data_IF_463704099207
#
_entry.id   IF_463704099207
#
_cell.length_a   1.000
_cell.length_b   1.000
_cell.length_c   1.000
_cell.angle_alpha   90.00
_cell.angle_beta   90.00
_cell.angle_gamma   90.00
#
_symmetry.space_group_name_H-M   'P 1'
#
loop_
_entity.id
_entity.type
_entity.pdbx_description
1 polymer ?
#
# COMPACT_ATOMS: atom_id res chain seq x y z
N UNK A 1 39.94 16.03 48.59
CA UNK A 1 39.04 16.82 49.25
C UNK A 1 37.78 17.06 48.17
N UNK A 2 36.66 16.42 47.99
CA UNK A 2 35.40 17.13 47.69
C UNK A 2 35.41 17.33 45.47
N UNK A 3 34.67 15.95 45.27
CA UNK A 3 34.21 16.23 44.06
C UNK A 3 33.00 16.82 44.89
N UNK A 4 32.57 18.21 43.05
CA UNK A 4 31.25 18.89 43.43
C UNK A 4 30.72 18.63 41.78
N UNK A 5 30.32 17.68 41.29
CA UNK A 5 29.11 17.39 41.14
C UNK A 5 28.22 18.23 40.21
N UNK A 6 27.27 18.36 38.99
CA UNK A 6 26.68 18.83 38.45
C UNK A 6 25.51 19.07 39.07
N UNK A 7 25.23 20.38 38.07
CA UNK A 7 23.52 20.70 38.04
C UNK A 7 23.25 21.90 36.96
N UNK A 8 22.86 21.63 35.93
CA UNK A 8 22.39 22.60 35.00
C UNK A 8 20.61 23.17 35.41
N UNK A 9 20.20 23.85 35.61
CA UNK A 9 18.50 24.17 35.87
C UNK A 9 18.04 25.40 34.84
N UNK A 10 17.59 24.38 33.77
CA UNK A 10 17.02 25.69 32.60
C UNK A 10 16.00 25.85 33.56
N UNK A 11 15.21 27.14 33.62
CA UNK A 11 14.17 27.85 34.25
C UNK A 11 12.86 27.72 33.18
N UNK A 12 11.70 26.14 33.11
CA UNK A 12 11.00 26.40 32.43
C UNK A 12 10.15 27.21 33.04
N UNK A 13 9.30 28.50 33.00
CA UNK A 13 8.24 28.93 33.61
C UNK A 13 7.22 28.32 33.67
N UNK A 14 6.87 28.30 34.86
CA UNK A 14 4.98 27.84 34.66
C UNK A 14 3.81 28.71 34.16
N UNK A 15 3.07 28.46 33.55
CA UNK A 15 2.06 28.77 32.95
C UNK A 15 0.94 28.42 33.56
N UNK A 16 -0.15 29.04 34.42
CA UNK A 16 -1.02 27.80 35.12
C UNK A 16 -2.13 27.45 34.18
N UNK A 17 -2.36 26.01 34.33
CA UNK A 17 -3.87 25.29 33.99
C UNK A 17 -4.37 25.85 35.26
N UNK A 18 -5.62 26.55 34.68
CA UNK A 18 -6.96 26.63 35.95
C UNK A 18 -7.90 25.97 34.86
N UNK A 19 -8.43 25.19 36.09
CA UNK A 19 -9.88 24.71 35.85
C UNK A 19 -10.46 23.53 34.54
N UNK A 20 -10.45 22.49 34.74
CA UNK A 20 -11.49 21.79 35.27
C UNK A 20 -11.31 20.45 35.39
N UNK A 21 -11.22 20.30 37.20
CA UNK A 21 -11.44 18.64 37.06
C UNK A 21 -13.19 18.09 37.11
N UNK A 22 -13.41 17.53 36.37
CA UNK A 22 -14.54 16.43 37.17
C UNK A 22 -14.06 15.14 36.37
N UNK A 23 -14.25 14.12 37.46
CA UNK A 23 -14.56 12.55 36.92
C UNK A 23 -15.36 12.01 36.99
N UNK A 24 -15.87 11.58 35.37
CA UNK A 24 -16.80 10.28 35.04
C UNK A 24 -15.89 9.71 33.76
N UNK A 25 -15.76 7.92 34.20
CA UNK A 25 -16.46 7.41 33.88
C UNK A 25 -17.34 7.80 32.97
N UNK A 26 -16.77 7.48 31.20
CA UNK A 26 -17.94 7.55 30.61
C UNK A 26 -16.65 6.41 29.27
N UNK A 27 -17.48 5.51 29.17
CA UNK A 27 -16.81 4.79 27.65
C UNK A 27 -17.59 5.51 26.37
N UNK A 28 -16.99 5.03 25.08
CA UNK A 28 -17.83 5.00 24.06
C UNK A 28 -18.09 6.49 23.42
N UNK A 29 -17.27 7.32 22.44
CA UNK A 29 -17.55 7.46 20.99
C UNK A 29 -16.66 7.10 20.07
N UNK A 30 -16.60 6.21 19.73
CA UNK A 30 -16.23 5.60 18.10
C UNK A 30 -16.03 6.33 17.10
N UNK A 31 -14.59 6.25 17.00
CA UNK A 31 -14.28 6.17 15.99
C UNK A 31 -13.12 4.77 15.66
N UNK A 32 -14.19 3.47 15.18
CA UNK A 32 -13.91 2.43 14.40
C UNK A 32 -13.45 3.04 13.24
N UNK A 33 -12.03 3.08 13.34
CA UNK A 33 -11.87 3.06 12.11
C UNK A 33 -11.09 1.59 11.82
N UNK A 34 -12.73 0.99 10.93
CA UNK A 34 -12.61 -0.39 10.74
C UNK A 34 -11.35 -1.34 10.97
N UNK A 35 -11.00 -1.80 11.74
CA UNK A 35 -10.04 -2.54 10.85
C UNK A 35 -9.85 -2.86 9.96
N UNK A 36 -10.52 -3.77 9.68
CA UNK A 36 -11.08 -3.96 7.78
C UNK A 36 -10.92 -3.01 6.76
N UNK A 37 -11.22 -1.89 7.23
CA UNK A 37 -11.29 -0.06 5.89
C UNK A 37 -9.39 -0.21 6.17
N UNK A 38 -9.00 -0.27 7.12
CA UNK A 38 -7.57 -0.04 7.20
C UNK A 38 -6.59 -1.44 6.21
N UNK A 39 -7.27 -2.65 6.71
CA UNK A 39 -6.90 -3.57 5.91
C UNK A 39 -6.76 -3.90 4.56
N UNK A 40 -8.01 -3.09 4.01
CA UNK A 40 -8.49 -2.71 2.71
C UNK A 40 -7.55 -2.42 2.15
N UNK A 41 -6.28 -1.47 2.48
CA UNK A 41 -5.67 -0.52 2.59
C UNK A 41 -4.60 -0.82 1.21
N UNK A 42 -4.59 -2.64 1.43
CA UNK A 42 -3.11 -3.23 0.62
C UNK A 42 -3.43 -4.71 0.82
N UNK A 43 -5.14 -4.79 0.01
CA UNK A 43 -5.28 -6.11 -0.24
C UNK A 43 -4.47 -6.29 -2.00
N UNK A 44 -3.74 -7.59 -1.92
CA UNK A 44 -3.29 -7.85 -3.06
C UNK A 44 -4.68 -8.20 -4.05
N UNK A 45 -4.74 -7.70 -5.56
CA UNK A 45 -5.53 -7.70 -6.03
C UNK A 45 -5.91 -9.21 -6.42
N UNK A 46 -7.18 -9.64 -7.10
CA UNK A 46 -7.65 -10.78 -7.55
C UNK A 46 -7.41 -11.18 -8.49
N UNK A 47 -7.09 -11.94 -9.14
CA UNK A 47 -6.78 -12.78 -10.99
C UNK A 47 -8.24 -12.77 -11.45
N UNK A 48 -8.26 -12.32 -12.68
CA UNK A 48 -9.80 -12.67 -13.10
C UNK A 48 -9.83 -14.34 -13.67
N UNK A 49 -11.01 -14.68 -13.37
CA UNK A 49 -11.23 -15.90 -13.96
C UNK A 49 -11.55 -15.79 -15.88
N UNK A 50 -10.58 -16.86 -15.87
CA UNK A 50 -10.19 -17.29 -17.25
C UNK A 50 -11.03 -17.38 -18.36
N UNK A 51 -12.20 -17.54 -17.65
CA UNK A 51 -13.79 -17.46 -18.80
C UNK A 51 -14.18 -16.08 -19.10
N UNK A 52 -13.72 -15.56 -18.67
CA UNK A 52 -14.28 -14.24 -18.46
C UNK A 52 -13.25 -13.58 -19.88
N UNK A 53 -12.48 -13.99 -19.93
CA UNK A 53 -11.51 -13.42 -21.12
C UNK A 53 -12.13 -13.41 -22.36
N UNK A 54 -12.54 -12.73 -23.35
CA UNK A 54 -12.51 -12.88 -24.70
C UNK A 54 -11.96 -13.61 -25.73
N UNK A 55 -10.67 -13.47 -25.46
CA UNK A 55 -9.81 -13.97 -25.97
C UNK A 55 -9.47 -13.64 -27.34
N UNK A 56 -10.45 -12.72 -28.21
CA UNK A 56 -10.43 -11.55 -29.12
C UNK A 56 -9.84 -10.27 -29.02
N UNK A 57 -8.72 -10.48 -28.13
CA UNK A 57 -7.91 -8.59 -28.32
C UNK A 57 -8.55 -7.77 -28.01
N UNK A 58 -9.78 -7.42 -27.34
CA UNK A 58 -10.66 -6.45 -27.00
C UNK A 58 -10.60 -5.43 -25.89
N UNK A 59 -10.70 -4.64 -26.19
CA UNK A 59 -10.52 -3.03 -25.03
C UNK A 59 -10.75 -2.90 -24.13
N UNK A 60 -11.81 -3.80 -23.47
CA UNK A 60 -11.77 -4.25 -21.93
C UNK A 60 -11.35 -5.64 -21.31
N UNK A 61 -10.06 -6.12 -22.01
CA UNK A 61 -9.44 -7.08 -21.58
C UNK A 61 -9.30 -7.06 -20.02
N UNK A 62 -9.79 -8.52 -19.25
CA UNK A 62 -9.48 -8.15 -17.72
C UNK A 62 -8.40 -8.63 -17.34
N UNK A 63 -7.55 -9.21 -18.12
CA UNK A 63 -5.99 -9.19 -17.91
C UNK A 63 -5.19 -8.19 -17.85
N UNK A 64 -6.06 -6.64 -18.62
CA UNK A 64 -5.34 -5.74 -18.64
C UNK A 64 -5.85 -5.10 -17.50
N UNK A 65 -6.46 -5.06 -16.89
CA UNK A 65 -7.40 -4.25 -16.00
C UNK A 65 -6.87 -4.67 -14.33
N UNK A 66 -6.64 -6.22 -14.17
CA UNK A 66 -5.79 -6.87 -13.34
C UNK A 66 -4.42 -6.43 -13.41
N UNK A 67 -3.80 -6.76 -14.19
CA UNK A 67 -2.38 -5.81 -14.50
C UNK A 67 -2.15 -4.62 -13.80
N UNK A 68 -2.75 -3.60 -14.60
CA UNK A 68 -3.19 -2.32 -14.18
C UNK A 68 -3.58 -2.43 -12.62
N UNK A 69 -4.06 -3.27 -12.28
CA UNK A 69 -4.26 -3.14 -10.71
C UNK A 69 -3.19 -3.88 -9.65
N UNK A 70 -2.56 -4.81 -10.01
CA UNK A 70 -1.28 -5.27 -9.70
C UNK A 70 -0.35 -4.59 -9.61
N UNK A 71 0.21 -3.45 -10.54
CA UNK A 71 1.01 -2.51 -10.66
C UNK A 71 0.57 -1.40 -9.90
N UNK A 72 -0.77 -0.85 -9.61
CA UNK A 72 -1.08 0.03 -8.16
C UNK A 72 -0.60 -0.45 -7.17
N UNK A 73 -1.24 -1.96 -6.83
CA UNK A 73 -0.65 -2.68 -5.74
C UNK A 73 1.06 -2.15 -5.19
N UNK A 74 1.55 -2.72 -6.42
CA UNK A 74 3.05 -2.33 -5.94
C UNK A 74 3.55 -0.79 -5.35
N UNK A 75 2.75 0.14 -6.38
CA UNK A 75 3.42 1.47 -6.25
C UNK A 75 3.06 1.76 -5.14
N UNK A 76 1.62 1.80 -4.49
CA UNK A 76 1.13 2.43 -3.35
C UNK A 76 1.74 1.82 -2.32
N UNK A 77 2.50 0.30 -1.95
CA UNK A 77 2.96 -0.57 -1.17
C UNK A 77 4.47 -0.32 -1.41
N UNK A 78 5.20 1.10 -1.69
CA UNK A 78 6.53 1.15 -1.84
C UNK A 78 7.16 1.26 -0.96
N UNK A 79 6.73 1.12 0.30
CA UNK A 79 7.60 0.62 1.54
C UNK A 79 8.06 -0.18 2.08
N UNK A 80 6.93 -1.56 1.91
CA UNK A 80 7.50 -2.73 1.11
C UNK A 80 8.53 -3.22 0.20
N UNK A 81 8.62 -2.15 -0.56
CA UNK A 81 9.32 -2.46 -1.98
C UNK A 81 10.34 -1.23 -2.22
N UNK A 82 10.53 -0.54 -0.97
CA UNK A 82 11.37 0.67 -1.39
C UNK A 82 13.24 0.58 -2.13
N UNK A 83 13.41 -0.49 -1.82
CA UNK A 83 14.89 -1.26 -2.20
C UNK A 83 14.73 -1.74 -3.68
N UNK A 84 13.48 -1.73 -4.19
CA UNK A 84 13.62 -2.38 -5.85
C UNK A 84 13.72 -1.52 -6.68
N UNK A 85 14.32 -1.54 -7.75
CA UNK A 85 14.38 -0.51 -8.82
C UNK A 85 12.77 -0.85 -9.47
N UNK A 86 13.05 -0.10 -10.76
CA UNK A 86 11.25 0.00 -11.67
C UNK A 86 11.39 -1.21 -12.37
N UNK A 87 12.65 -1.63 -12.98
CA UNK A 87 12.57 -3.22 -13.80
C UNK A 87 12.33 -4.00 -12.70
N UNK A 88 12.88 -4.24 -11.39
CA UNK A 88 13.11 -5.52 -10.37
C UNK A 88 11.34 -5.18 -10.26
N UNK A 89 10.48 -4.46 -9.70
CA UNK A 89 9.00 -4.21 -9.61
C UNK A 89 8.34 -4.97 -11.13
N UNK A 90 8.64 -4.26 -12.38
CA UNK A 90 8.08 -4.81 -13.89
C UNK A 90 8.38 -6.30 -13.23
N UNK A 91 9.75 -6.68 -13.02
CA UNK A 91 10.03 -8.42 -13.35
C UNK A 91 8.58 -9.14 -12.36
N UNK A 92 8.87 -8.49 -10.68
CA UNK A 92 7.52 -9.59 -10.30
C UNK A 92 6.12 -8.90 -10.41
N UNK A 93 5.60 -8.02 -11.25
CA UNK A 93 4.04 -8.33 -11.65
C UNK A 93 4.37 -9.02 -12.32
N UNK A 94 5.70 -8.91 -13.49
CA UNK A 94 5.36 -9.71 -14.91
C UNK A 94 5.14 -11.54 -14.39
N UNK A 95 6.69 -11.92 -13.48
CA UNK A 95 5.94 -13.21 -12.52
C UNK A 95 4.92 -13.77 -12.32
N UNK A 96 4.33 -12.45 -11.25
CA UNK A 96 2.73 -12.52 -10.69
C UNK A 96 1.84 -12.65 -11.67
N UNK A 97 2.02 -12.04 -12.78
CA UNK A 97 0.90 -12.03 -14.02
C UNK A 97 1.03 -13.31 -14.57
N UNK A 98 1.99 -13.95 -14.64
CA UNK A 98 2.38 -15.57 -15.84
C UNK A 98 1.71 -16.66 -15.18
N UNK A 99 1.77 -16.86 -13.47
CA UNK A 99 1.31 -17.63 -13.20
C UNK A 99 -0.26 -17.83 -13.07
N UNK A 100 -0.85 -16.97 -13.62
CA UNK A 100 -1.98 -17.10 -13.88
C UNK A 100 -2.28 -17.30 -15.42
N UNK A 101 -1.77 -17.12 -16.38
CA UNK A 101 -1.92 -17.29 -17.91
C UNK A 101 -1.05 -17.80 -18.70
N UNK A 102 -1.81 -19.54 -18.86
CA UNK A 102 -0.86 -20.49 -19.33
C UNK A 102 -0.99 -20.27 -21.13
N UNK A 103 -1.75 -19.13 -21.63
CA UNK A 103 -1.78 -18.64 -22.97
C UNK A 103 -0.51 -17.95 -23.38
N UNK A 104 0.50 -18.30 -24.47
CA UNK A 104 1.82 -17.28 -25.08
C UNK A 104 1.47 -16.27 -25.68
N UNK A 105 0.50 -16.15 -26.56
CA UNK A 105 -0.55 -14.88 -27.28
C UNK A 105 -0.61 -13.76 -26.54
N UNK A 106 -1.41 -14.53 -25.51
CA UNK A 106 -1.97 -13.12 -24.56
C UNK A 106 -1.24 -12.90 -23.60
N UNK A 107 -0.43 -13.59 -23.08
CA UNK A 107 0.69 -13.04 -22.38
C UNK A 107 1.49 -12.05 -22.93
N UNK A 108 2.14 -12.15 -24.55
CA UNK A 108 2.75 -11.24 -25.34
C UNK A 108 1.83 -10.55 -25.53
N UNK A 109 0.92 -10.31 -25.52
CA UNK A 109 -0.31 -8.88 -25.65
C UNK A 109 0.28 -7.91 -24.77
N UNK A 110 -0.59 -8.75 -23.46
CA UNK A 110 0.09 -8.01 -22.18
C UNK A 110 1.26 -7.25 -21.84
N UNK A 111 2.24 -7.76 -22.52
CA UNK A 111 3.89 -7.64 -22.15
C UNK A 111 3.65 -6.01 -23.29
N UNK A 112 3.03 -6.24 -24.34
CA UNK A 112 3.33 -5.21 -25.56
C UNK A 112 2.78 -3.72 -24.53
N UNK A 113 1.30 -4.02 -24.01
CA UNK A 113 0.67 -3.34 -23.52
C UNK A 113 1.17 -3.07 -22.15
N UNK A 114 1.40 -3.30 -21.42
CA UNK A 114 2.30 -3.00 -19.85
C UNK A 114 3.23 -2.50 -20.19
N UNK A 115 4.29 -2.23 -21.79
CA UNK A 115 5.20 -2.07 -21.47
C UNK A 115 5.22 0.01 -22.42
N UNK A 116 3.94 -0.33 -22.83
CA UNK A 116 3.65 0.96 -23.09
C UNK A 116 3.34 2.50 -22.36
N UNK A 117 2.80 1.02 -20.79
CA UNK A 117 2.62 2.10 -19.63
C UNK A 117 3.64 2.51 -18.89
N UNK A 118 3.44 3.87 -18.52
CA UNK A 118 4.63 4.48 -18.00
C UNK A 118 4.26 4.10 -16.16
N UNK A 119 5.13 3.58 -15.36
CA UNK A 119 5.22 3.79 -14.12
C UNK A 119 4.64 4.76 -13.31
N UNK A 120 3.41 5.73 -13.43
CA UNK A 120 3.68 7.32 -12.39
C UNK A 120 3.36 7.27 -11.06
#
# INVERSE_FOLDING_TARGET
MLMAFLRAHLQISRSRCVFCKQTLAETDQHLSINEDARNDLIKFPEAPDPSTCCATGCPNCVWVQYADDVMKYYSKNRSAHYSLSAEQQLELIREQIDRHIQDVNLRAYLWMELRAKKFN
#
